data_IF_156265093421
#
_entry.id   IF_156265093421
#
_cell.length_a   1.000
_cell.length_b   1.000
_cell.length_c   1.000
_cell.angle_alpha   90.00
_cell.angle_beta   90.00
_cell.angle_gamma   90.00
#
_symmetry.space_group_name_H-M   'P 1'
#
loop_
_entity.id
_entity.type
_entity.pdbx_description
1 polymer ?
#
# COMPACT_ATOMS: atom_id res chain seq x y z
N UNK A 1 5.91 15.75 -22.83
CA UNK A 1 5.27 14.58 -22.40
C UNK A 1 4.57 14.75 -21.00
N UNK A 2 3.19 14.55 -20.65
CA UNK A 2 3.06 14.37 -19.27
C UNK A 2 3.52 13.08 -19.04
N UNK A 3 4.48 13.49 -17.69
CA UNK A 3 5.21 12.26 -16.89
C UNK A 3 3.93 11.13 -16.37
N UNK A 4 4.17 9.82 -16.36
CA UNK A 4 3.04 9.00 -15.71
C UNK A 4 3.44 9.08 -14.28
N UNK A 5 2.92 9.20 -12.99
CA UNK A 5 2.68 9.36 -11.59
C UNK A 5 2.77 7.72 -10.99
N UNK A 6 1.66 7.15 -11.86
CA UNK A 6 1.02 5.59 -11.02
C UNK A 6 1.56 5.18 -11.92
N UNK A 7 1.26 4.58 -13.24
CA UNK A 7 1.69 4.29 -14.32
C UNK A 7 3.22 4.23 -15.07
N UNK A 8 4.41 4.32 -14.12
CA UNK A 8 5.32 4.40 -14.49
C UNK A 8 6.42 3.77 -15.54
N UNK A 9 5.33 2.55 -15.45
CA UNK A 9 5.89 1.31 -16.31
C UNK A 9 5.52 1.26 -17.76
N UNK A 10 4.62 2.34 -18.09
CA UNK A 10 5.08 2.85 -19.43
C UNK A 10 5.92 3.88 -20.19
N UNK A 11 6.44 4.14 -18.80
CA UNK A 11 7.79 5.45 -19.25
C UNK A 11 9.12 4.82 -19.02
N UNK A 12 8.58 4.05 -17.92
CA UNK A 12 10.21 3.16 -17.17
C UNK A 12 10.28 1.46 -17.67
N UNK A 13 10.62 1.04 -18.89
CA UNK A 13 10.92 -0.48 -18.84
C UNK A 13 11.00 -1.37 -17.65
N UNK A 14 10.61 -2.33 -17.22
CA UNK A 14 10.84 -3.30 -16.36
C UNK A 14 11.24 -2.57 -14.77
N UNK A 15 10.27 -1.53 -14.41
CA UNK A 15 10.30 -0.80 -13.09
C UNK A 15 9.52 -1.47 -11.84
N UNK A 16 8.79 -2.31 -12.39
CA UNK A 16 8.30 -3.53 -11.39
C UNK A 16 9.92 -4.06 -10.38
N UNK A 17 10.74 -4.33 -11.05
CA UNK A 17 12.23 -4.58 -10.45
C UNK A 17 12.84 -3.52 -9.70
N UNK A 18 12.80 -4.09 -8.40
CA UNK A 18 13.42 -3.18 -7.14
C UNK A 18 14.95 -2.13 -7.50
N UNK A 19 15.71 -3.00 -8.16
CA UNK A 19 16.85 -1.99 -8.66
C UNK A 19 16.15 -1.08 -9.67
N UNK A 20 15.73 -0.67 -10.12
CA UNK A 20 15.32 0.02 -11.65
C UNK A 20 14.20 1.04 -10.34
N UNK A 21 12.94 0.85 -9.57
CA UNK A 21 12.30 1.15 -8.91
C UNK A 21 13.12 2.20 -8.01
N UNK A 22 14.58 1.66 -7.37
CA UNK A 22 15.28 2.55 -6.66
C UNK A 22 16.32 3.54 -7.39
N UNK A 23 16.52 3.22 -8.94
CA UNK A 23 17.37 4.06 -9.69
C UNK A 23 16.63 5.25 -10.42
N UNK A 24 15.06 5.37 -10.09
CA UNK A 24 14.52 5.76 -10.68
C UNK A 24 13.81 6.69 -9.60
N UNK A 25 14.05 6.84 -8.73
CA UNK A 25 13.67 7.85 -7.26
C UNK A 25 12.62 6.84 -6.37
N UNK A 26 12.82 5.70 -6.72
CA UNK A 26 11.66 4.70 -5.54
C UNK A 26 12.02 5.28 -4.01
N UNK A 27 11.02 4.55 -3.02
CA UNK A 27 11.45 4.81 -1.89
C UNK A 27 11.75 6.12 -1.57
N UNK A 28 12.08 7.22 -2.36
CA UNK A 28 12.28 8.75 -1.28
C UNK A 28 11.42 8.62 -0.52
N UNK A 29 9.79 9.03 -1.18
CA UNK A 29 8.79 9.31 -0.09
C UNK A 29 8.89 8.70 1.13
N UNK A 30 9.12 7.31 1.45
CA UNK A 30 9.15 6.38 2.31
C UNK A 30 10.05 6.96 3.12
N UNK A 31 11.43 6.70 2.15
CA UNK A 31 12.77 7.60 3.32
C UNK A 31 12.64 8.74 3.81
N UNK A 32 12.20 10.22 3.43
CA UNK A 32 11.37 11.41 3.76
C UNK A 32 10.26 11.22 5.05
N UNK A 33 9.78 10.30 4.80
CA UNK A 33 8.32 10.30 6.19
C UNK A 33 9.00 9.55 7.08
N UNK A 34 10.14 8.64 6.75
CA UNK A 34 10.78 8.08 8.02
C UNK A 34 11.73 8.58 8.54
N UNK A 35 12.45 9.22 7.85
CA UNK A 35 13.79 10.37 8.38
C UNK A 35 13.16 11.67 8.88
N UNK A 36 12.42 12.35 7.97
CA UNK A 36 12.84 13.90 8.05
C UNK A 36 11.17 14.31 9.13
N UNK A 37 10.25 13.13 8.74
CA UNK A 37 8.84 14.04 8.89
C UNK A 37 8.59 13.39 10.60
N UNK A 38 7.75 13.88 11.28
CA UNK A 38 7.00 13.38 12.08
C UNK A 38 5.15 12.76 11.57
N UNK A 39 4.83 11.25 12.24
CA UNK A 39 3.72 10.78 11.53
C UNK A 39 2.43 11.92 11.20
N UNK A 40 2.43 12.81 12.09
CA UNK A 40 1.33 14.38 12.33
C UNK A 40 1.60 14.52 10.93
N UNK A 41 2.73 15.42 10.60
CA UNK A 41 3.07 15.86 9.18
C UNK A 41 3.01 14.85 8.03
N UNK A 42 3.37 14.02 7.98
CA UNK A 42 2.45 13.03 6.92
C UNK A 42 1.13 12.89 6.55
N UNK A 43 0.55 13.04 7.91
CA UNK A 43 -1.06 13.34 7.67
C UNK A 43 -1.23 14.30 7.42
N UNK A 44 -0.71 15.34 7.58
CA UNK A 44 -1.02 17.23 7.13
C UNK A 44 -0.64 16.83 6.11
N UNK A 45 0.41 16.60 5.05
CA UNK A 45 0.87 16.60 4.00
C UNK A 45 -0.30 15.90 3.09
N UNK A 46 -0.99 14.87 3.40
CA UNK A 46 -1.99 14.05 3.02
C UNK A 46 -3.40 14.78 2.75
N UNK A 47 -3.59 15.27 3.78
CA UNK A 47 -5.11 16.11 4.07
C UNK A 47 -4.55 17.62 3.21
N UNK A 48 -3.79 18.23 2.73
CA UNK A 48 -3.16 19.60 2.46
C UNK A 48 -3.40 18.90 0.87
N UNK A 49 -2.95 18.05 0.35
CA UNK A 49 -2.85 17.25 -1.24
C UNK A 49 -4.32 17.34 -1.62
N UNK A 50 -5.32 17.10 -0.95
CA UNK A 50 -6.74 16.81 -1.03
C UNK A 50 -7.04 15.43 -1.74
N UNK A 51 -6.11 14.70 -1.15
CA UNK A 51 -6.35 13.45 -1.75
C UNK A 51 -7.87 13.01 -1.21
N UNK A 52 -8.05 12.37 -2.35
CA UNK A 52 -9.64 11.20 -1.88
C UNK A 52 -9.95 9.88 -1.95
N UNK A 53 -10.18 8.98 -0.99
CA UNK A 53 -10.64 7.98 -1.39
C UNK A 53 -11.00 7.14 -3.35
N UNK A 54 -10.04 6.20 -3.66
CA UNK A 54 -10.56 6.25 -4.71
C UNK A 54 -10.79 4.25 -5.21
N UNK A 55 -11.36 4.41 -4.11
CA UNK A 55 -12.20 2.95 -4.00
C UNK A 55 -14.02 3.32 -4.44
N UNK A 56 -14.30 4.30 -4.71
CA UNK A 56 -15.40 4.89 -5.13
C UNK A 56 -16.22 5.66 -3.65
N UNK A 57 -15.87 5.36 -2.38
CA UNK A 57 -16.58 6.05 -1.55
C UNK A 57 -15.94 8.09 -1.56
N UNK A 58 -14.73 7.88 -2.12
CA UNK A 58 -14.42 9.54 -1.91
C UNK A 58 -14.41 10.12 -0.82
N UNK A 59 -14.07 9.39 0.30
CA UNK A 59 -13.90 10.07 1.50
C UNK A 59 -12.31 10.98 1.55
N UNK A 60 -12.34 11.83 2.12
CA UNK A 60 -11.11 12.19 2.21
C UNK A 60 -9.72 11.58 2.71
N UNK A 61 -8.75 11.27 2.19
CA UNK A 61 -8.04 10.27 2.49
C UNK A 61 -7.02 10.69 4.35
N UNK A 62 -6.28 11.90 3.94
CA UNK A 62 -6.00 12.33 5.66
C UNK A 62 -6.59 12.87 6.60
N UNK A 63 -7.95 12.77 6.21
CA UNK A 63 -8.79 13.04 7.10
C UNK A 63 -9.35 11.74 7.79
N UNK A 64 -9.31 10.82 7.00
CA UNK A 64 -9.64 9.36 7.87
C UNK A 64 -8.26 9.14 8.39
N UNK A 65 -7.30 8.96 7.92
CA UNK A 65 -6.09 8.78 8.74
C UNK A 65 -6.07 9.58 10.61
N UNK A 66 -6.26 10.75 10.26
CA UNK A 66 -6.43 11.64 11.38
C UNK A 66 -7.33 10.91 12.31
N UNK A 67 -8.48 9.73 12.38
CA UNK A 67 -9.53 9.70 13.23
C UNK A 67 -8.92 8.43 14.00
N UNK A 68 -7.38 8.05 13.79
CA UNK A 68 -6.68 6.63 14.19
C UNK A 68 -6.37 7.54 15.44
N UNK A 69 -6.73 6.93 16.57
CA UNK A 69 -6.18 7.17 18.21
C UNK A 69 -4.25 7.44 18.38
N UNK A 70 -4.00 8.60 18.46
CA UNK A 70 -3.01 8.39 19.10
C UNK A 70 -2.36 7.89 19.83
N UNK A 71 -1.48 6.63 19.74
CA UNK A 71 -0.62 5.67 20.85
C UNK A 71 -1.62 4.32 20.78
N UNK A 72 -2.18 4.48 20.12
CA UNK A 72 -3.42 2.69 19.96
C UNK A 72 -1.88 2.51 19.39
N UNK A 73 -2.09 0.67 20.64
CA UNK A 73 -0.97 -0.03 20.36
C UNK A 73 -1.11 -0.92 19.30
N UNK A 74 -2.34 -1.47 18.95
CA UNK A 74 -2.70 -1.88 17.61
C UNK A 74 -3.14 -1.94 16.66
N UNK A 75 -2.07 -1.17 15.54
CA UNK A 75 -2.93 -0.19 14.55
C UNK A 75 -2.52 -0.86 13.13
N UNK A 76 -3.53 -1.35 12.04
CA UNK A 76 -2.84 -2.20 11.14
C UNK A 76 -3.12 -1.18 10.25
N UNK A 77 -2.72 -1.15 8.73
CA UNK A 77 -3.22 -1.01 7.41
C UNK A 77 -3.57 -2.05 6.80
N UNK A 78 -4.61 -1.90 6.32
CA UNK A 78 -5.48 -2.96 5.07
C UNK A 78 -5.10 -1.98 4.11
N UNK A 79 -4.66 -2.58 2.89
CA UNK A 79 -4.83 -1.77 1.46
C UNK A 79 -5.87 -3.11 0.77
N UNK A 80 -7.09 -2.41 0.28
CA UNK A 80 -7.98 -3.32 -0.42
C UNK A 80 -8.01 -3.57 -1.57
N UNK A 81 -7.69 -4.31 -2.19
CA UNK A 81 -6.99 -4.72 -3.41
C UNK A 81 -8.44 -5.97 -3.73
N UNK A 82 -9.31 -5.90 -3.09
CA UNK A 82 -10.45 -6.65 -4.11
C UNK A 82 -11.29 -5.88 -5.22
N UNK A 83 -10.66 -5.85 -6.16
CA UNK A 83 -10.95 -4.88 -7.33
C UNK A 83 -11.91 -5.94 -8.22
N UNK A 84 -13.08 -6.02 -7.64
CA UNK A 84 -14.44 -6.82 -7.83
C UNK A 84 -15.83 -6.08 -8.74
N UNK A 85 -15.36 -4.72 -8.93
CA UNK A 85 -16.50 -3.76 -9.56
C UNK A 85 -16.13 -4.25 -11.07
N UNK A 86 -17.15 -4.50 -11.95
CA UNK A 86 -17.22 -4.70 -13.48
C UNK A 86 -16.31 -3.59 -14.53
N UNK A 87 -15.37 -3.40 -15.10
CA UNK A 87 -14.87 -2.26 -16.04
C UNK A 87 -13.96 -2.38 -15.03
N UNK A 88 -13.56 -2.25 -13.81
CA UNK A 88 -12.44 -2.42 -12.99
C UNK A 88 -10.95 -2.90 -13.49
N UNK A 89 -9.95 -2.74 -13.34
CA UNK A 89 -9.10 -3.16 -13.96
C UNK A 89 -7.01 -2.26 -13.21
N UNK A 90 -7.71 -1.50 -13.03
CA UNK A 90 -6.82 0.12 -12.47
C UNK A 90 -5.70 -0.50 -11.56
N UNK A 91 -6.06 -1.30 -10.19
CA UNK A 91 -5.41 -1.59 -9.07
C UNK A 91 -4.31 -2.35 -9.77
N UNK A 92 -5.15 -3.86 -10.26
CA UNK A 92 -4.34 -4.75 -11.18
C UNK A 92 -3.31 -4.64 -11.65
N UNK A 93 -2.84 -3.25 -12.85
CA UNK A 93 -2.55 -3.14 -13.55
C UNK A 93 -0.59 -2.29 -12.36
N UNK A 94 -1.17 -1.83 -11.53
CA UNK A 94 0.19 -1.16 -10.61
C UNK A 94 0.18 -2.86 -9.95
N UNK A 95 -0.12 -3.68 -9.17
CA UNK A 95 0.10 -4.32 -9.00
C UNK A 95 0.67 -5.36 -10.03
N UNK A 96 0.38 -5.49 -11.05
CA UNK A 96 1.33 -6.23 -12.15
C UNK A 96 2.97 -5.62 -12.47
N UNK A 97 2.41 -4.13 -12.36
CA UNK A 97 3.55 -3.92 -13.32
C UNK A 97 4.33 -2.76 -12.80
N UNK A 98 4.02 -2.23 -11.44
CA UNK A 98 4.63 -1.55 -10.63
C UNK A 98 4.12 -1.71 -9.17
N UNK A 99 4.26 -2.83 -8.65
CA UNK A 99 4.19 -3.17 -7.61
C UNK A 99 4.46 -2.34 -6.04
N UNK A 100 5.73 -1.75 -6.40
CA UNK A 100 6.94 -1.26 -5.78
C UNK A 100 6.46 0.07 -4.86
N UNK A 101 5.46 0.58 -5.99
CA UNK A 101 4.56 1.51 -5.76
C UNK A 101 3.48 1.29 -4.83
N UNK A 102 3.04 0.51 -4.55
CA UNK A 102 1.73 0.07 -4.15
C UNK A 102 2.15 0.09 -2.73
N UNK A 103 3.10 -1.29 -2.50
CA UNK A 103 3.96 -1.16 -1.21
C UNK A 103 4.81 0.27 -0.52
N UNK A 104 5.52 1.07 -1.14
CA UNK A 104 5.60 2.31 -0.73
C UNK A 104 4.64 3.11 0.01
N UNK A 105 3.44 3.27 -0.95
CA UNK A 105 1.96 4.20 -0.62
C UNK A 105 1.83 3.15 1.17
N UNK A 106 1.37 1.92 0.89
CA UNK A 106 1.04 1.37 1.86
C UNK A 106 2.13 1.82 3.43
N UNK A 107 3.39 1.51 3.14
CA UNK A 107 4.39 1.86 4.14
C UNK A 107 4.83 3.34 4.84
N UNK A 108 4.21 4.03 3.81
CA UNK A 108 3.81 5.75 4.45
C UNK A 108 3.09 6.28 5.05
N UNK A 109 1.70 5.30 4.47
CA UNK A 109 0.56 5.21 5.04
C UNK A 109 0.41 4.60 7.07
N UNK A 110 1.22 3.36 6.77
CA UNK A 110 1.42 2.57 8.08
C UNK A 110 2.18 3.67 8.95
N UNK A 111 3.24 3.89 8.60
CA UNK A 111 4.09 5.21 9.27
C UNK A 111 3.08 6.42 9.68
N UNK A 112 2.65 6.89 9.22
CA UNK A 112 1.64 8.32 9.16
C UNK A 112 0.57 7.93 10.80
N UNK A 113 0.11 6.62 10.61
CA UNK A 113 -0.63 6.77 11.57
C UNK A 113 -0.12 5.59 12.68
N UNK A 114 0.89 5.53 12.68
CA UNK A 114 1.56 4.54 14.01
C UNK A 114 1.64 2.99 13.64
N UNK A 115 1.11 2.82 12.66
CA UNK A 115 0.88 0.36 12.40
C UNK A 115 2.27 0.23 12.03
N UNK A 116 2.28 -1.16 12.45
CA UNK A 116 3.83 -2.05 12.10
C UNK A 116 3.69 -2.70 11.46
N UNK A 117 2.14 -3.35 11.28
CA UNK A 117 1.84 -4.39 10.28
C UNK A 117 0.83 -4.30 9.57
N UNK A 118 1.36 -4.25 7.78
CA UNK A 118 0.37 -4.06 6.94
C UNK A 118 -0.12 -5.12 6.32
N UNK A 119 -1.47 -5.36 5.93
CA UNK A 119 -2.05 -6.37 5.09
C UNK A 119 -2.29 -5.97 3.35
N UNK A 120 -2.02 -6.57 2.50
CA UNK A 120 -2.81 -6.89 1.27
C UNK A 120 -3.75 -7.10 0.85
N UNK A 121 -5.15 -7.41 0.97
CA UNK A 121 -5.82 -7.95 0.73
C UNK A 121 -6.49 -8.00 -0.79
N UNK A 122 -6.47 -9.26 -1.28
CA UNK A 122 -7.06 -9.20 -2.58
C UNK A 122 -7.82 -10.18 -3.41
N UNK A 123 -8.71 -10.01 -4.06
CA UNK A 123 -9.50 -11.09 -4.72
C UNK A 123 -8.94 -12.57 -5.21
N UNK A 124 -9.37 -13.31 -5.00
CA UNK A 124 -8.82 -14.83 -5.33
C UNK A 124 -8.53 -14.68 -6.82
N UNK A 125 -9.12 -14.01 -7.52
CA UNK A 125 -8.86 -14.49 -9.04
C UNK A 125 -7.45 -13.95 -9.38
N UNK A 126 -6.60 -13.32 -8.65
CA UNK A 126 -5.56 -12.08 -8.97
C UNK A 126 -4.13 -12.80 -8.28
N UNK A 127 -4.69 -14.35 -8.53
CA UNK A 127 -2.95 -15.01 -8.49
C UNK A 127 -1.66 -14.74 -9.18
N UNK A 128 -2.10 -14.01 -10.43
CA UNK A 128 -0.82 -13.80 -11.20
C UNK A 128 -0.24 -12.70 -10.72
N UNK A 129 -1.36 -11.03 -9.97
CA UNK A 129 -0.42 -10.22 -9.39
C UNK A 129 -0.17 -10.00 -8.09
N UNK A 130 -0.58 -10.91 -7.56
CA UNK A 130 -0.19 -11.33 -6.30
C UNK A 130 1.10 -12.32 -6.23
N UNK A 131 1.66 -13.06 -7.41
CA UNK A 131 3.46 -13.56 -7.54
C UNK A 131 3.60 -12.67 -8.01
N UNK A 132 3.42 -11.67 -8.75
CA UNK A 132 4.38 -10.50 -8.94
C UNK A 132 4.72 -9.46 -7.60
N UNK A 133 3.81 -9.23 -6.61
CA UNK A 133 3.36 -8.30 -5.81
C UNK A 133 4.67 -9.12 -4.48
N UNK A 134 4.01 -10.25 -4.59
CA UNK A 134 5.06 -11.51 -3.17
C UNK A 134 6.51 -10.99 -4.04
N UNK A 135 7.41 -11.44 -5.19
CA UNK A 135 7.85 -10.84 -5.45
C UNK A 135 9.13 -9.80 -4.94
N UNK A 136 7.99 -8.43 -5.39
CA UNK A 136 8.48 -7.06 -5.10
C UNK A 136 8.51 -6.98 -3.44
N UNK A 137 7.44 -7.66 -2.67
CA UNK A 137 8.10 -7.90 -1.25
C UNK A 137 8.63 -8.25 -0.59
N UNK A 138 9.23 -9.65 -0.92
CA UNK A 138 10.76 -10.25 -1.41
C UNK A 138 11.72 -9.08 -1.30
N UNK A 139 11.86 -8.84 -2.56
CA UNK A 139 13.06 -7.85 -2.71
C UNK A 139 13.22 -6.43 -1.71
N UNK A 140 11.47 -5.86 -1.14
CA UNK A 140 11.31 -4.76 -0.17
C UNK A 140 12.15 -5.45 1.01
N UNK A 141 12.44 -6.48 1.51
CA UNK A 141 12.94 -7.11 2.66
C UNK A 141 14.37 -7.24 2.38
N UNK A 142 14.63 -7.97 1.39
CA UNK A 142 16.08 -8.29 1.12
C UNK A 142 16.89 -6.55 1.01
N UNK A 143 16.40 -5.98 0.37
CA UNK A 143 16.86 -4.83 0.16
C UNK A 143 17.09 -3.52 1.71
N UNK A 144 15.98 -4.21 2.70
CA UNK A 144 16.03 -3.63 4.29
C UNK A 144 15.05 -2.36 3.93
N UNK A 145 14.06 -2.21 2.93
CA UNK A 145 13.11 -1.38 2.78
C UNK A 145 12.16 -1.60 3.79
N UNK A 146 11.88 -3.06 3.80
CA UNK A 146 10.98 -3.41 4.89
C UNK A 146 11.66 -4.27 6.09
N UNK A 147 10.94 -4.53 6.98
CA UNK A 147 11.45 -5.08 8.01
C UNK A 147 11.43 -4.33 9.59
N UNK A 148 12.31 -5.12 10.67
CA UNK A 148 12.45 -4.89 12.00
C UNK A 148 12.96 -3.19 12.06
N UNK A 149 13.96 -2.94 11.24
CA UNK A 149 14.26 -1.43 10.77
C UNK A 149 14.39 -0.73 9.04
N UNK A 150 12.91 -0.57 8.70
CA UNK A 150 12.85 -0.44 7.55
C UNK A 150 13.74 0.63 7.61
N UNK A 151 14.19 0.80 6.68
CA UNK A 151 15.33 1.73 5.57
C UNK A 151 16.62 2.41 6.78
N UNK A 152 16.96 1.49 7.90
CA UNK A 152 17.83 1.90 8.38
C UNK A 152 17.52 2.50 10.04
N UNK A 153 16.14 2.81 10.04
CA UNK A 153 15.79 3.65 10.98
C UNK A 153 15.24 2.40 12.34
N UNK A 154 14.86 2.84 13.53
CA UNK A 154 14.41 2.31 14.33
C UNK A 154 12.52 1.60 14.27
N UNK A 155 12.21 2.09 13.17
CA UNK A 155 10.82 1.66 12.35
C UNK A 155 10.34 0.55 11.78
N UNK A 156 9.64 -0.62 12.71
CA UNK A 156 9.28 -1.51 11.63
C UNK A 156 8.31 -1.28 10.97
N UNK A 157 8.18 -2.12 9.85
CA UNK A 157 7.16 -2.52 8.71
C UNK A 157 6.95 -3.85 8.36
N UNK A 158 5.97 -4.35 8.58
CA UNK A 158 5.88 -5.87 7.99
C UNK A 158 4.70 -5.88 7.47
N UNK A 159 5.08 -6.67 6.17
CA UNK A 159 3.79 -6.47 4.50
C UNK A 159 3.52 -7.95 4.84
N UNK A 160 2.28 -8.45 5.03
CA UNK A 160 1.70 -9.92 4.43
C UNK A 160 0.72 -9.63 3.07
N UNK A 161 0.43 -10.78 2.86
CA UNK A 161 -0.26 -10.76 1.10
C UNK A 161 -1.16 -11.86 1.43
N UNK A 162 -2.43 -11.29 1.66
CA UNK A 162 -3.73 -12.14 1.86
C UNK A 162 -4.60 -12.31 0.44
N UNK A 163 -5.17 -13.93 -0.30
CA UNK A 163 -5.79 -13.52 -1.15
C UNK A 163 -7.15 -14.06 -0.60
N UNK A 164 -8.23 -13.70 -0.98
CA UNK A 164 -9.39 -14.13 -0.84
C UNK A 164 -9.83 -15.19 -1.75
N UNK A 165 -11.19 -15.40 -1.75
CA UNK A 165 -11.83 -16.65 -1.90
C UNK A 165 -12.73 -16.37 -3.22
N UNK A 166 -12.91 -15.20 -3.82
CA UNK A 166 -13.59 -14.70 -5.02
C UNK A 166 -15.22 -14.13 -4.49
N UNK A 167 -15.27 -13.60 -3.90
CA UNK A 167 -16.54 -12.69 -3.27
C UNK A 167 -16.57 -11.82 -3.66
N UNK A 168 -17.47 -10.91 -4.23
CA UNK A 168 -17.74 -9.12 -4.49
C UNK A 168 -17.57 -8.53 -3.17
N UNK A 169 -18.39 -8.98 -2.22
CA UNK A 169 -19.00 -8.19 -0.97
C UNK A 169 -18.03 -8.06 -0.21
N UNK A 170 -16.52 -9.08 -0.37
CA UNK A 170 -15.45 -8.55 0.44
C UNK A 170 -14.72 -7.81 0.01
N UNK A 171 -15.31 -6.41 -1.37
CA UNK A 171 -14.50 -5.59 -1.15
C UNK A 171 -15.07 -4.36 -0.40
N UNK A 172 -16.07 -4.58 0.53
CA UNK A 172 -16.72 -3.39 1.81
C UNK A 172 -15.56 -4.00 2.76
N UNK A 173 -15.86 -2.96 3.09
CA UNK A 173 -14.32 -2.38 3.83
C UNK A 173 -14.32 -2.93 5.28
N UNK A 174 -16.02 -3.44 5.61
CA UNK A 174 -16.05 -3.77 6.87
C UNK A 174 -16.50 -5.82 6.60
N UNK A 175 -16.85 -5.84 5.63
CA UNK A 175 -16.59 -7.38 5.34
C UNK A 175 -15.30 -7.93 4.89
N UNK A 176 -14.57 -6.84 4.43
CA UNK A 176 -13.04 -7.40 3.82
C UNK A 176 -12.55 -7.77 5.34
N UNK A 177 -12.56 -7.37 6.56
CA UNK A 177 -11.56 -7.27 7.83
C UNK A 177 -12.50 -8.49 8.33
N UNK A 178 -13.62 -8.75 8.47
CA UNK A 178 -14.44 -9.89 8.55
C UNK A 178 -13.92 -11.34 8.39
N UNK A 179 -13.33 -11.26 6.60
CA UNK A 179 -12.74 -12.31 5.81
C UNK A 179 -11.21 -12.54 6.02
N UNK A 180 -11.03 -11.28 5.95
CA UNK A 180 -8.96 -11.62 6.65
C UNK A 180 -8.86 -12.03 8.22
N UNK A 181 -9.96 -11.91 9.04
CA UNK A 181 -10.05 -12.46 9.62
C UNK A 181 -10.30 -13.99 10.38
N UNK A 182 -10.87 -14.87 8.89
CA UNK A 182 -11.48 -16.06 8.73
C UNK A 182 -12.58 -16.11 8.93
N UNK A 183 -13.74 -15.54 9.41
CA UNK A 183 -15.17 -15.28 9.56
C UNK A 183 -15.40 -15.24 7.62
N UNK A 184 -17.24 -15.27 7.68
CA UNK A 184 -17.49 -14.84 6.08
C UNK A 184 -17.53 -13.79 6.00
N UNK A 185 -17.07 -13.15 5.09
CA UNK A 185 -17.55 -12.40 4.15
C UNK A 185 -18.17 -11.63 3.70
#
# INVERSE_FOLDING_TARGET
MKEHILLRHKDIPNIGDIDVYLSDGGYEGLKKALETMQPAEVIEAVKASGLRGRGGAGFPTGVKWSFIPKGAKDVYIVVNADESEPGTFKDRELMEYNPHRVIEGAAIAAYAVGAHTIYIYGRGEFKGPFVTLQKAVNQAYEKGILGKNAMGTDYALDLHLHLGAGAYICGEETALLNSLEGYRG
#
